data_IF_755533308414
#
_entry.id   IF_755533308414
#
_cell.length_a   1.000
_cell.length_b   1.000
_cell.length_c   1.000
_cell.angle_alpha   90.00
_cell.angle_beta   90.00
_cell.angle_gamma   90.00
#
_symmetry.space_group_name_H-M   'P 1'
#
loop_
_entity.id
_entity.type
_entity.pdbx_description
1 polymer ?
#
# COMPACT_ATOMS: atom_id res chain seq x y z
N UNK A 1 13.32 27.49 -1.24
CA UNK A 1 12.69 26.54 -0.11
C UNK A 1 12.04 26.25 0.08
N UNK A 2 11.70 24.93 -0.31
CA UNK A 2 10.36 24.43 0.14
C UNK A 2 10.54 23.57 1.29
N UNK A 3 9.68 24.30 2.29
CA UNK A 3 9.70 23.77 3.83
C UNK A 3 9.15 22.01 3.66
N UNK A 4 9.48 21.29 4.35
CA UNK A 4 9.18 19.91 4.08
C UNK A 4 7.91 19.98 5.49
N UNK A 5 6.70 19.99 5.31
CA UNK A 5 5.37 20.44 6.09
C UNK A 5 4.89 18.72 5.66
N UNK A 6 4.46 18.43 7.38
CA UNK A 6 3.73 17.38 7.52
C UNK A 6 2.18 17.97 8.28
N UNK A 7 1.48 16.83 7.59
CA UNK A 7 -0.17 17.86 7.50
C UNK A 7 -0.86 16.50 8.10
N UNK A 8 -1.59 16.54 9.54
CA UNK A 8 -2.47 15.80 9.74
C UNK A 8 -3.37 16.04 9.19
N UNK A 9 -4.31 15.54 8.56
CA UNK A 9 -5.75 15.52 8.03
C UNK A 9 -7.00 14.47 8.53
N UNK A 10 -7.71 14.78 7.95
CA UNK A 10 -8.79 14.07 8.33
C UNK A 10 -10.13 13.90 7.35
N UNK A 11 -10.22 12.57 7.41
CA UNK A 11 -11.15 11.76 6.11
C UNK A 11 -12.55 12.65 6.61
N UNK A 12 -13.06 13.49 5.82
CA UNK A 12 -14.86 13.89 5.75
C UNK A 12 -16.01 12.95 6.09
N UNK A 13 -15.61 11.50 5.21
CA UNK A 13 -16.22 10.41 5.28
C UNK A 13 -16.24 9.36 6.42
N UNK A 14 -15.52 9.14 6.54
CA UNK A 14 -14.69 8.22 7.51
C UNK A 14 -14.41 8.64 8.91
N UNK A 15 -13.78 9.39 9.27
CA UNK A 15 -13.34 10.34 10.39
C UNK A 15 -12.57 9.92 10.58
N UNK A 16 -11.49 9.09 10.06
CA UNK A 16 -9.84 8.75 10.19
C UNK A 16 -8.97 9.90 9.91
N UNK A 17 -8.08 9.83 11.05
CA UNK A 17 -6.32 10.40 10.60
C UNK A 17 -5.87 9.95 9.87
N UNK A 18 -5.18 10.29 9.25
CA UNK A 18 -3.54 10.53 8.43
C UNK A 18 -2.91 11.32 8.31
N UNK A 19 -1.65 10.74 8.30
CA UNK A 19 -0.45 11.73 8.07
C UNK A 19 -0.20 11.96 6.56
N UNK A 20 -0.37 13.49 5.80
CA UNK A 20 -0.06 13.66 4.56
C UNK A 20 1.55 14.09 4.78
N UNK A 21 2.65 13.31 4.04
CA UNK A 21 4.15 14.06 4.24
C UNK A 21 4.05 13.88 2.75
N UNK A 22 4.75 14.78 2.42
CA UNK A 22 4.80 14.86 0.29
C UNK A 22 3.75 14.61 -0.45
N UNK A 23 4.06 13.49 -1.46
CA UNK A 23 2.80 12.82 -1.70
C UNK A 23 2.39 11.70 -1.55
N UNK A 24 2.29 11.34 -0.19
CA UNK A 24 1.95 10.21 0.59
C UNK A 24 0.78 9.99 1.55
N UNK A 25 0.02 9.44 2.27
CA UNK A 25 -0.84 9.51 3.11
C UNK A 25 -0.56 7.99 3.97
N UNK A 26 -0.48 8.08 4.70
CA UNK A 26 -0.49 7.71 6.08
C UNK A 26 -1.29 7.33 6.94
N UNK A 27 -2.25 6.20 7.05
CA UNK A 27 -3.62 6.24 7.98
C UNK A 27 -2.86 6.35 9.24
N UNK A 28 -3.54 6.87 10.14
CA UNK A 28 -3.08 6.97 11.58
C UNK A 28 -4.81 6.44 12.29
N UNK A 29 -3.84 5.47 13.20
CA UNK A 29 -5.39 4.73 14.26
C UNK A 29 -5.16 6.08 15.06
N UNK A 30 -6.86 6.56 15.06
CA UNK A 30 -7.67 7.58 15.53
C UNK A 30 -7.27 7.01 17.46
N UNK A 31 -7.87 5.34 17.64
CA UNK A 31 -8.13 4.99 18.99
C UNK A 31 -6.87 4.70 19.58
N UNK A 32 -5.48 4.79 18.88
CA UNK A 32 -4.33 4.24 19.22
C UNK A 32 -3.82 5.94 19.96
N UNK A 33 -4.30 6.92 19.29
CA UNK A 33 -4.00 8.35 19.41
C UNK A 33 -4.67 8.70 20.60
N UNK A 34 -5.63 8.07 20.50
CA UNK A 34 -6.73 9.08 21.44
C UNK A 34 -6.98 8.41 23.24
N UNK A 35 -7.03 7.09 22.58
CA UNK A 35 -6.95 6.02 24.18
C UNK A 35 -6.26 5.55 24.10
N UNK A 36 -5.14 5.51 23.80
CA UNK A 36 -4.01 4.50 24.03
C UNK A 36 -3.50 5.05 24.83
N UNK A 37 -2.38 4.20 25.67
CA UNK A 37 -1.14 4.08 26.42
C UNK A 37 -0.04 5.30 25.77
N UNK A 38 0.68 5.95 26.64
CA UNK A 38 1.89 6.73 26.11
C UNK A 38 2.79 6.33 25.06
N UNK A 39 3.01 4.81 25.44
CA UNK A 39 4.02 3.79 25.24
C UNK A 39 3.33 3.60 24.15
N UNK A 40 1.91 3.71 23.58
CA UNK A 40 1.33 2.65 22.70
C UNK A 40 1.33 4.19 21.95
N UNK A 41 0.97 4.79 22.38
CA UNK A 41 1.04 6.65 21.15
C UNK A 41 2.13 6.46 20.34
N UNK A 42 3.26 6.50 21.29
CA UNK A 42 5.02 6.13 21.08
C UNK A 42 5.39 5.00 19.84
N UNK A 43 4.65 4.17 20.21
CA UNK A 43 5.29 2.92 19.07
C UNK A 43 4.41 3.10 18.41
N UNK A 44 2.94 3.10 18.16
CA UNK A 44 2.25 3.46 16.58
C UNK A 44 2.94 4.77 15.65
N UNK A 45 3.58 6.17 16.84
CA UNK A 45 4.39 6.86 15.76
C UNK A 45 5.52 6.02 15.18
N UNK A 46 5.97 5.48 16.35
CA UNK A 46 7.83 5.50 15.27
C UNK A 46 7.40 4.14 14.85
N UNK A 47 6.25 3.17 14.50
CA UNK A 47 5.86 2.82 13.34
C UNK A 47 5.70 3.12 11.77
N UNK A 48 5.11 4.24 11.99
CA UNK A 48 4.50 5.22 11.32
C UNK A 48 5.78 5.73 10.34
N UNK A 49 6.70 6.52 11.48
CA UNK A 49 7.98 7.09 11.13
C UNK A 49 9.13 5.62 10.04
N UNK A 50 8.93 4.66 10.68
CA UNK A 50 9.53 3.55 10.18
C UNK A 50 9.07 3.32 8.21
N UNK A 51 7.51 2.94 8.18
CA UNK A 51 7.11 3.01 6.89
C UNK A 51 7.22 4.30 6.18
N UNK A 52 8.03 5.42 6.58
CA UNK A 52 8.06 6.68 5.94
C UNK A 52 9.96 5.98 5.57
N UNK A 53 10.93 6.14 6.80
CA UNK A 53 11.95 5.92 6.46
C UNK A 53 11.65 4.68 5.46
N UNK A 54 11.41 3.68 5.29
CA UNK A 54 11.65 2.74 4.21
C UNK A 54 11.08 2.92 2.94
N UNK A 55 10.10 3.54 2.65
CA UNK A 55 9.60 4.42 1.55
C UNK A 55 10.69 5.56 0.96
N UNK A 56 11.99 5.57 1.65
CA UNK A 56 12.75 6.66 1.51
C UNK A 56 12.39 8.21 1.27
N UNK A 57 11.09 8.33 2.06
CA UNK A 57 10.39 9.92 2.22
C UNK A 57 11.01 10.60 3.10
N UNK A 58 11.96 10.33 4.11
CA UNK A 58 12.65 10.92 5.02
C UNK A 58 14.03 10.93 4.74
N UNK A 59 13.95 11.53 3.94
CA UNK A 59 16.05 12.04 3.22
C UNK A 59 16.27 12.98 4.33
N UNK A 60 17.13 12.56 5.39
CA UNK A 60 17.74 12.88 6.46
C UNK A 60 18.87 12.99 5.60
N UNK A 61 19.51 12.76 4.50
CA UNK A 61 20.59 12.69 3.82
C UNK A 61 20.30 13.42 2.40
N UNK A 62 20.04 15.19 2.76
CA UNK A 62 20.10 15.88 1.32
C UNK A 62 21.11 16.17 1.21
N UNK A 63 21.95 15.38 -0.08
CA UNK A 63 22.46 15.99 -0.19
C UNK A 63 23.05 14.53 -1.25
N UNK A 64 22.38 14.45 -2.70
CA UNK A 64 22.97 13.76 -3.64
C UNK A 64 21.66 13.62 -4.33
N UNK A 65 20.87 14.15 -5.53
CA UNK A 65 19.85 14.06 -6.53
C UNK A 65 20.13 12.45 -7.54
N UNK A 66 19.29 11.26 -6.91
CA UNK A 66 18.78 10.46 -7.92
C UNK A 66 17.11 10.30 -8.06
N UNK A 67 16.55 10.37 -9.17
CA UNK A 67 15.25 10.17 -9.73
C UNK A 67 14.91 8.68 -8.86
N UNK A 68 14.62 8.67 -7.59
CA UNK A 68 14.52 6.97 -7.39
C UNK A 68 13.21 6.66 -7.53
N UNK A 69 13.07 5.26 -8.59
CA UNK A 69 12.25 4.49 -9.13
C UNK A 69 10.70 4.21 -7.77
N UNK A 70 9.76 4.57 -7.60
CA UNK A 70 8.42 4.11 -7.35
C UNK A 70 9.27 2.50 -6.56
N UNK A 71 8.14 2.78 -5.23
CA UNK A 71 8.36 0.77 -4.74
C UNK A 71 7.01 0.25 -5.15
N UNK A 72 6.90 -0.89 -5.60
CA UNK A 72 5.87 -1.31 -5.91
C UNK A 72 4.87 -1.54 -4.33
N UNK A 73 4.09 -1.32 -4.81
CA UNK A 73 2.92 -1.54 -3.53
C UNK A 73 3.12 -2.34 -2.29
N UNK A 74 2.83 -1.98 -1.17
CA UNK A 74 3.16 -3.13 0.25
C UNK A 74 1.89 -4.19 -0.35
N UNK A 75 2.01 -4.95 -0.47
CA UNK A 75 1.37 -6.40 -0.41
C UNK A 75 0.67 -6.21 1.23
N UNK A 76 -0.61 -6.02 1.38
CA UNK A 76 -1.41 -6.56 2.36
C UNK A 76 -1.05 -7.95 2.71
N UNK A 77 -0.89 -8.29 4.05
CA UNK A 77 -0.87 -9.79 3.83
C UNK A 77 -2.45 -10.05 4.56
N UNK A 78 -2.93 -10.06 3.30
CA UNK A 78 -4.44 -10.97 3.62
C UNK A 78 -3.65 -12.27 3.93
N UNK A 79 -4.71 -12.93 4.57
CA UNK A 79 -4.13 -14.24 5.12
C UNK A 79 -5.44 -15.00 4.23
N UNK A 80 -4.92 -15.61 3.23
CA UNK A 80 -5.24 -16.28 2.23
C UNK A 80 -4.70 -17.71 2.69
N UNK A 81 -6.08 -18.33 2.30
CA UNK A 81 -6.56 -19.95 2.28
C UNK A 81 -5.55 -20.22 1.97
N UNK A 82 -5.15 -21.54 2.05
CA UNK A 82 -4.31 -22.40 0.97
C UNK A 82 -5.26 -23.10 -0.26
N UNK A 83 -4.87 -22.31 -1.30
CA UNK A 83 -5.26 -22.45 -2.69
C UNK A 83 -4.33 -23.37 -2.86
N UNK A 84 -4.14 -24.99 -3.15
CA UNK A 84 -3.07 -25.44 -3.53
C UNK A 84 -2.94 -24.56 -5.31
N UNK A 85 -1.78 -24.24 -5.63
CA UNK A 85 -0.93 -23.02 -6.04
C UNK A 85 -0.80 -24.00 -7.26
N UNK A 86 -1.28 -24.23 -8.43
CA UNK A 86 -0.72 -25.23 -9.66
C UNK A 86 0.24 -24.35 -9.81
N UNK A 87 1.24 -25.04 -9.59
CA UNK A 87 2.33 -24.05 -10.30
C UNK A 87 3.04 -24.66 -11.09
N UNK A 88 2.21 -24.67 -12.41
CA UNK A 88 3.39 -24.69 -13.57
C UNK A 88 3.57 -22.93 -13.81
N UNK A 89 4.98 -23.25 -13.45
CA UNK A 89 5.61 -22.14 -14.07
C UNK A 89 5.74 -20.74 -13.71
N UNK A 90 5.85 -20.09 -12.42
CA UNK A 90 5.70 -18.88 -12.17
C UNK A 90 6.59 -17.59 -13.14
N UNK A 91 6.31 -17.59 -14.34
CA UNK A 91 6.30 -16.72 -15.33
C UNK A 91 4.95 -16.75 -16.09
N UNK A 92 4.51 -15.34 -16.26
CA UNK A 92 3.73 -15.37 -17.00
C UNK A 92 3.73 -14.81 -18.48
N UNK A 93 3.41 -16.33 -19.63
CA UNK A 93 3.65 -16.01 -20.37
C UNK A 93 3.16 -15.43 -21.53
N UNK A 94 4.01 -14.40 -22.52
CA UNK A 94 3.18 -14.43 -23.81
C UNK A 94 1.81 -14.35 -24.18
N UNK A 95 1.87 -15.67 -24.27
CA UNK A 95 0.13 -16.01 -24.50
C UNK A 95 -0.89 -15.98 -23.64
N UNK A 96 -0.49 -16.23 -21.87
CA UNK A 96 -1.60 -15.98 -20.84
C UNK A 96 -1.58 -14.35 -20.65
N UNK A 97 -0.77 -13.51 -21.47
CA UNK A 97 -0.69 -12.38 -21.26
C UNK A 97 -1.76 -11.78 -22.05
N UNK A 98 -1.48 -12.21 -23.74
CA UNK A 98 -2.26 -11.68 -24.73
C UNK A 98 -3.86 -12.53 -24.46
N UNK A 99 -4.20 -13.47 -24.00
CA UNK A 99 -5.14 -14.22 -23.66
C UNK A 99 -5.89 -13.75 -22.58
N UNK A 100 -5.04 -12.58 -21.42
CA UNK A 100 -5.77 -12.08 -20.96
C UNK A 100 -5.90 -10.66 -20.74
N UNK A 101 -5.35 -9.79 -22.15
CA UNK A 101 -5.87 -8.74 -22.35
C UNK A 101 -7.52 -8.60 -23.24
N UNK A 102 -7.31 -9.58 -24.10
CA UNK A 102 -8.16 -10.03 -25.23
C UNK A 102 -9.84 -10.62 -24.63
N UNK A 103 -9.65 -11.31 -23.77
CA UNK A 103 -10.35 -11.93 -22.91
C UNK A 103 -11.10 -11.34 -21.57
N UNK A 104 -9.70 -12.04 -20.50
CA UNK A 104 -9.91 -12.05 -19.41
C UNK A 104 -10.06 -11.00 -18.89
N UNK A 105 -9.68 -9.30 -19.13
CA UNK A 105 -9.74 -8.29 -18.82
C UNK A 105 -11.49 -7.92 -18.65
N UNK A 106 -12.05 -7.77 -19.81
CA UNK A 106 -13.08 -7.68 -20.36
C UNK A 106 -14.45 -8.01 -20.00
N UNK A 107 -13.84 -9.41 -18.81
CA UNK A 107 -14.98 -10.42 -18.18
C UNK A 107 -14.43 -9.95 -16.71
N UNK A 108 -14.11 -9.42 -16.30
CA UNK A 108 -13.96 -9.08 -14.44
C UNK A 108 -14.80 -8.86 -14.01
N UNK A 109 -15.80 -7.67 -14.62
CA UNK A 109 -17.55 -7.98 -14.38
C UNK A 109 -18.32 -9.05 -14.38
N UNK A 110 -18.35 -10.17 -15.01
CA UNK A 110 -19.14 -11.41 -14.96
C UNK A 110 -18.52 -12.18 -13.69
N UNK A 111 -19.48 -12.08 -12.79
CA UNK A 111 -19.23 -12.75 -11.87
C UNK A 111 -18.76 -14.35 -11.65
N UNK A 112 -19.89 -14.65 -12.71
CA UNK A 112 -19.88 -16.49 -13.12
C UNK A 112 -18.37 -16.69 -13.17
N UNK A 113 -17.92 -15.46 -14.22
CA UNK A 113 -16.83 -16.07 -15.12
C UNK A 113 -15.44 -15.78 -14.16
N UNK A 114 -15.72 -14.58 -13.41
CA UNK A 114 -14.22 -14.20 -12.43
C UNK A 114 -14.33 -15.50 -11.21
N UNK A 115 -15.60 -15.86 -11.01
CA UNK A 115 -15.64 -17.17 -10.02
C UNK A 115 -14.97 -18.23 -10.35
N UNK A 116 -15.00 -18.32 -11.64
CA UNK A 116 -14.71 -19.70 -12.58
C UNK A 116 -13.23 -20.05 -12.32
N UNK A 117 -12.75 -18.70 -12.71
CA UNK A 117 -11.25 -18.47 -12.94
C UNK A 117 -9.94 -18.11 -11.62
N UNK A 118 -10.84 -17.39 -10.67
CA UNK A 118 -10.29 -17.27 -9.18
C UNK A 118 -10.83 -17.10 -8.29
N UNK A 119 -12.04 -18.17 -8.32
CA UNK A 119 -12.74 -18.89 -7.01
C UNK A 119 -12.58 -20.25 -7.31
#
# INVERSE_FOLDING_TARGET
>A
MQEDAAAVVTCDACNELSLLFRDQIIPLKKEILESGTLEERKAHLADVIGILLEAGLLNFTAKNGRPRALPEAHRRKDRREDFPANTRNGLISDQEMEHFLKIDLHRLDNPVYFKRIFG
#
